data_IF_126763851580
#
_entry.id   IF_126763851580
#
_cell.length_a   1.000
_cell.length_b   1.000
_cell.length_c   1.000
_cell.angle_alpha   90.00
_cell.angle_beta   90.00
_cell.angle_gamma   90.00
#
_symmetry.space_group_name_H-M   'P 1'
#
loop_
_entity.id
_entity.type
_entity.pdbx_description
1 polymer ?
#
# COMPACT_ATOMS: atom_id res chain seq x y z
N UNK A 1 36.68 -45.43 19.04
CA UNK A 1 36.10 -44.05 19.30
C UNK A 1 35.13 -43.58 17.98
N UNK A 2 34.10 -42.99 18.63
CA UNK A 2 32.78 -42.60 17.82
C UNK A 2 32.87 -41.23 18.08
N UNK A 3 33.21 -40.26 17.17
CA UNK A 3 32.89 -38.93 17.45
C UNK A 3 31.24 -38.90 16.60
N UNK A 4 30.51 -38.65 17.49
CA UNK A 4 28.90 -37.84 17.22
C UNK A 4 29.20 -36.58 16.78
N UNK A 5 29.50 -36.22 15.73
CA UNK A 5 29.45 -34.23 15.05
C UNK A 5 28.22 -34.55 15.33
N UNK A 6 27.71 -34.05 16.67
CA UNK A 6 25.99 -33.21 15.97
C UNK A 6 26.14 -32.02 15.27
N UNK A 7 25.82 -32.17 13.93
CA UNK A 7 25.97 -30.67 13.43
C UNK A 7 24.23 -30.18 13.60
N UNK A 8 24.82 -29.09 14.68
CA UNK A 8 23.29 -28.18 14.91
C UNK A 8 22.92 -27.37 13.68
N UNK A 9 22.20 -27.76 13.00
CA UNK A 9 21.71 -27.11 12.32
C UNK A 9 21.26 -25.62 13.17
N UNK A 10 21.49 -24.81 12.46
CA UNK A 10 20.95 -23.06 13.61
C UNK A 10 19.95 -23.24 12.12
N UNK A 11 18.79 -23.44 12.17
CA UNK A 11 17.82 -22.56 11.57
C UNK A 11 17.36 -20.85 11.94
N UNK A 12 18.50 -20.26 10.86
CA UNK A 12 17.97 -19.11 11.04
C UNK A 12 16.59 -18.28 10.58
N UNK A 13 15.40 -18.59 11.39
CA UNK A 13 14.36 -18.42 10.99
C UNK A 13 14.56 -16.40 11.00
N UNK A 14 14.71 -16.29 9.71
CA UNK A 14 14.62 -15.11 8.94
C UNK A 14 13.45 -14.25 9.05
N UNK A 15 13.29 -13.55 10.08
CA UNK A 15 12.23 -12.42 9.63
C UNK A 15 11.96 -12.05 8.78
N UNK A 16 11.31 -12.45 7.50
CA UNK A 16 11.12 -11.59 6.55
C UNK A 16 10.33 -10.36 6.68
N UNK A 17 10.63 -8.97 6.52
CA UNK A 17 9.54 -8.14 6.54
C UNK A 17 8.17 -8.47 5.40
N UNK A 18 7.63 -7.57 5.15
CA UNK A 18 6.22 -8.09 4.50
C UNK A 18 6.25 -7.63 3.47
N UNK A 19 5.67 -8.92 2.74
CA UNK A 19 5.67 -9.35 1.18
C UNK A 19 5.32 -7.86 0.61
N UNK A 20 6.20 -7.57 -0.60
CA UNK A 20 5.57 -6.71 -1.64
C UNK A 20 4.16 -7.30 -1.98
N UNK A 21 3.46 -5.95 -2.18
CA UNK A 21 2.23 -6.29 -3.11
C UNK A 21 2.36 -6.48 -4.48
N UNK A 22 2.20 -7.81 -5.55
CA UNK A 22 2.40 -8.46 -6.37
C UNK A 22 1.41 -7.48 -7.71
N UNK A 23 1.81 -7.29 -8.39
CA UNK A 23 1.24 -6.94 -9.81
C UNK A 23 1.51 -5.53 -9.97
N UNK A 24 2.17 -4.27 -9.07
CA UNK A 24 2.63 -3.70 -9.74
C UNK A 24 3.87 -2.78 -8.84
N UNK A 25 4.84 -1.80 -9.32
CA UNK A 25 5.74 -1.44 -8.53
C UNK A 25 5.98 -0.73 -7.51
N UNK A 26 5.34 -1.47 -5.94
CA UNK A 26 5.64 -1.32 -4.17
C UNK A 26 6.24 0.32 -4.70
N UNK A 27 7.58 0.44 -4.49
CA UNK A 27 8.69 1.04 -4.46
C UNK A 27 8.19 2.83 -4.98
N UNK A 28 7.89 2.19 -6.15
CA UNK A 28 7.70 3.66 -7.34
C UNK A 28 6.22 4.22 -6.87
N UNK A 29 5.68 3.67 -6.42
CA UNK A 29 3.96 3.66 -5.75
C UNK A 29 4.28 4.92 -4.33
N UNK A 30 5.04 4.34 -3.69
CA UNK A 30 5.57 4.30 -2.17
C UNK A 30 6.13 5.95 -2.31
N UNK A 31 6.69 6.27 -3.79
CA UNK A 31 7.86 7.25 -3.75
C UNK A 31 7.17 8.39 -4.63
N UNK A 32 5.88 8.53 -5.01
CA UNK A 32 4.95 9.09 -5.35
C UNK A 32 3.87 9.81 -4.19
N UNK A 33 4.31 10.54 -3.48
CA UNK A 33 3.16 10.70 -2.63
C UNK A 33 2.22 12.13 -2.86
N UNK A 34 1.14 12.20 -2.83
CA UNK A 34 -0.14 12.96 -3.53
C UNK A 34 -0.26 12.76 -4.97
N UNK A 35 0.34 12.05 -5.48
CA UNK A 35 0.18 11.59 -7.14
C UNK A 35 0.98 12.63 -8.29
N UNK A 36 1.89 13.15 -7.12
CA UNK A 36 2.29 14.80 -7.80
C UNK A 36 3.55 14.40 -9.06
N UNK A 37 4.22 13.35 -9.28
CA UNK A 37 4.89 12.87 -10.51
C UNK A 37 4.33 11.97 -10.96
N UNK A 38 3.05 12.39 -11.25
CA UNK A 38 2.53 11.07 -12.15
C UNK A 38 2.66 9.62 -12.50
N UNK A 39 3.78 9.11 -11.21
CA UNK A 39 4.00 7.65 -11.13
C UNK A 39 3.02 7.28 -10.53
N UNK A 40 2.30 7.15 -10.20
CA UNK A 40 1.10 6.25 -9.82
C UNK A 40 -0.01 5.80 -11.09
N UNK A 41 -0.20 7.00 -11.42
CA UNK A 41 -0.81 7.10 -12.61
C UNK A 41 -0.78 6.24 -13.87
N UNK A 42 0.54 6.11 -13.99
CA UNK A 42 1.48 5.46 -14.66
C UNK A 42 1.15 4.08 -14.59
N UNK A 43 0.08 3.28 -13.48
CA UNK A 43 0.40 2.19 -12.84
C UNK A 43 -1.10 2.02 -12.89
N UNK A 44 -1.88 2.71 -13.28
CA UNK A 44 -3.18 2.67 -13.30
C UNK A 44 -4.09 1.37 -13.52
N UNK A 45 -3.92 0.83 -14.77
CA UNK A 45 -3.75 -0.51 -14.75
C UNK A 45 -3.50 -1.87 -14.74
N UNK A 46 -2.05 -1.75 -13.78
CA UNK A 46 -1.91 -2.39 -12.90
C UNK A 46 -2.32 -2.32 -11.40
N UNK A 47 -2.72 -1.54 -11.07
CA UNK A 47 -3.26 -1.45 -9.80
C UNK A 47 -5.06 -1.53 -9.72
N UNK A 48 -5.52 -1.39 -10.76
CA UNK A 48 -6.97 -1.72 -10.84
C UNK A 48 -7.09 -3.55 -11.04
N UNK A 49 -6.02 -4.01 -11.59
CA UNK A 49 -5.56 -5.58 -12.03
C UNK A 49 -5.04 -5.76 -10.41
N UNK A 50 -4.66 -5.49 -9.75
CA UNK A 50 -4.12 -5.82 -8.65
C UNK A 50 -4.56 -5.42 -7.05
N UNK A 51 -5.21 -4.63 -7.20
CA UNK A 51 -5.57 -3.95 -5.74
C UNK A 51 -5.88 -4.75 -4.80
N UNK A 52 -6.84 -6.18 -5.00
CA UNK A 52 -7.16 -7.13 -4.24
C UNK A 52 -6.06 -8.07 -3.55
N UNK A 53 -4.94 -7.84 -4.12
CA UNK A 53 -4.03 -7.98 -3.57
C UNK A 53 -3.51 -7.53 -2.25
N UNK A 54 -4.03 -6.50 -1.96
CA UNK A 54 -4.00 -5.76 -0.65
C UNK A 54 -4.87 -5.82 0.84
N UNK A 55 -5.79 -6.64 0.40
CA UNK A 55 -6.83 -7.31 0.87
C UNK A 55 -6.13 -8.45 2.25
N UNK A 56 -6.60 -8.13 3.14
CA UNK A 56 -5.80 -8.92 4.40
C UNK A 56 -4.81 -8.36 4.80
N UNK A 57 -4.29 -7.08 4.56
CA UNK A 57 -3.17 -6.55 4.81
C UNK A 57 -3.04 -5.93 6.21
N UNK A 58 -2.53 -5.67 7.31
CA UNK A 58 -2.63 -4.74 8.22
C UNK A 58 -2.02 -3.60 8.04
N UNK A 59 -2.12 -2.30 8.77
CA UNK A 59 -2.31 -1.04 8.41
C UNK A 59 -0.43 -1.39 8.51
N UNK A 60 0.23 -1.62 9.23
CA UNK A 60 1.45 -1.30 9.27
C UNK A 60 2.59 -1.85 8.27
N UNK A 61 1.80 -3.15 7.51
CA UNK A 61 2.95 -3.49 6.39
C UNK A 61 2.01 -3.06 5.31
N UNK A 62 0.55 -2.43 5.15
CA UNK A 62 0.61 -1.47 4.10
C UNK A 62 1.76 -0.32 4.06
N UNK A 63 1.17 0.54 5.05
CA UNK A 63 2.33 1.35 4.92
C UNK A 63 3.90 1.43 4.51
N UNK A 64 4.27 -0.19 4.85
CA UNK A 64 5.74 -0.50 4.52
C UNK A 64 5.54 -0.64 2.90
N UNK A 65 5.36 -0.82 2.32
CA UNK A 65 4.78 -1.22 1.14
C UNK A 65 4.33 -0.39 0.09
N UNK A 66 3.57 0.28 0.67
CA UNK A 66 2.97 1.47 -0.38
C UNK A 66 3.18 2.29 -0.25
N UNK A 67 3.42 3.22 1.41
CA UNK A 67 3.77 4.23 2.51
C UNK A 67 2.46 4.35 3.22
N UNK A 68 2.83 5.76 3.79
CA UNK A 68 1.34 6.20 4.06
C UNK A 68 0.22 7.02 3.55
N UNK A 69 -0.73 6.61 4.14
CA UNK A 69 -1.44 7.09 3.04
C UNK A 69 -1.45 9.03 3.14
N UNK A 70 -1.91 9.96 1.83
CA UNK A 70 -1.86 11.01 1.37
C UNK A 70 -3.11 11.47 2.00
N UNK A 71 -4.30 10.94 2.53
CA UNK A 71 -5.22 11.41 3.59
C UNK A 71 -6.05 10.30 3.87
N UNK A 72 -6.45 10.26 5.00
CA UNK A 72 -7.13 9.68 6.10
C UNK A 72 -8.35 10.22 6.72
N UNK A 73 -9.52 9.16 6.39
CA UNK A 73 -11.07 9.61 6.75
C UNK A 73 -11.23 8.70 7.69
N UNK A 74 -12.08 8.89 9.01
CA UNK A 74 -12.93 7.96 10.03
C UNK A 74 -14.45 7.79 9.01
N UNK A 75 -14.32 6.59 9.44
CA UNK A 75 -15.97 5.74 8.76
C UNK A 75 -16.58 5.47 9.88
N UNK A 76 -17.92 4.57 10.12
CA UNK A 76 -18.78 4.08 11.40
C UNK A 76 -18.13 2.96 11.89
N UNK A 77 -17.96 2.78 13.21
CA UNK A 77 -17.85 1.76 14.02
C UNK A 77 -16.37 1.40 14.22
N UNK A 78 -14.75 2.73 14.60
CA UNK A 78 -13.82 2.57 14.09
C UNK A 78 -12.92 2.05 12.99
N UNK A 79 -13.55 2.25 11.87
CA UNK A 79 -13.36 1.63 10.18
C UNK A 79 -12.70 3.45 10.12
N UNK A 80 -12.08 3.25 9.00
CA UNK A 80 -10.97 4.09 8.36
C UNK A 80 -10.60 3.66 6.94
N UNK A 81 -10.80 5.17 6.46
CA UNK A 81 -10.45 4.92 4.93
C UNK A 81 -8.79 5.50 4.83
N UNK A 82 -8.00 4.88 4.39
CA UNK A 82 -6.54 5.06 3.78
C UNK A 82 -6.77 5.83 2.03
N UNK A 83 -6.56 7.00 1.82
CA UNK A 83 -6.62 7.79 0.50
C UNK A 83 -5.56 7.85 -0.39
N UNK A 84 -5.27 7.32 -1.24
CA UNK A 84 -3.80 7.71 -1.90
C UNK A 84 -4.32 8.44 -3.25
N UNK A 85 -3.85 9.09 -3.79
CA UNK A 85 -4.01 10.23 -5.01
C UNK A 85 -3.49 9.62 -6.08
N UNK A 86 -3.72 8.94 -6.97
CA UNK A 86 -3.18 8.34 -8.28
C UNK A 86 -2.86 9.92 -9.28
N UNK A 87 -3.73 10.95 -9.27
CA UNK A 87 -3.74 11.86 -9.96
C UNK A 87 -3.41 13.13 -9.34
N UNK A 88 -2.30 14.02 -9.45
CA UNK A 88 -1.62 15.43 -8.74
C UNK A 88 -3.18 16.15 -7.99
N UNK A 89 -2.78 15.83 -6.86
CA UNK A 89 -4.00 16.34 -5.78
C UNK A 89 -3.85 18.48 -5.53
N UNK A 90 -4.24 18.51 -4.88
CA UNK A 90 -3.97 20.29 -3.84
C UNK A 90 -2.65 19.98 -3.57
N UNK A 91 -2.16 19.39 -2.79
CA UNK A 91 -0.85 19.44 -2.56
C UNK A 91 0.41 19.65 -3.11
N UNK A 92 0.01 19.10 -4.79
CA UNK A 92 0.76 19.68 -5.58
C UNK A 92 0.98 20.26 -6.08
N UNK A 93 2.41 21.06 -5.97
CA UNK A 93 2.74 22.37 -6.50
C UNK A 93 2.76 22.72 -8.29
N UNK A 94 2.21 23.68 -9.08
CA UNK A 94 2.21 23.69 -10.14
C UNK A 94 0.43 23.84 -10.58
N UNK A 95 0.54 23.69 -12.30
CA UNK A 95 -0.24 23.63 -13.13
C UNK A 95 -1.51 22.45 -13.37
N UNK A 96 -0.86 21.41 -12.89
CA UNK A 96 -1.58 19.79 -13.06
C UNK A 96 -2.17 19.57 -11.75
N UNK A 97 -2.67 20.52 -11.04
CA UNK A 97 -3.76 19.85 -10.31
C UNK A 97 -4.84 19.32 -10.86
N UNK A 98 -5.27 18.33 -10.30
CA UNK A 98 -6.63 17.77 -11.24
C UNK A 98 -7.92 17.84 -9.97
N UNK A 99 -8.96 18.97 -10.40
CA UNK A 99 -10.16 19.12 -9.78
C UNK A 99 -10.72 18.23 -8.70
N UNK A 100 -10.79 17.32 -9.94
CA UNK A 100 -11.59 15.74 -9.12
C UNK A 100 -10.58 14.56 -9.23
N UNK A 101 -9.11 14.26 -8.71
CA UNK A 101 -8.15 12.89 -9.15
C UNK A 101 -8.88 12.02 -8.67
N UNK A 102 -8.31 11.10 -9.20
CA UNK A 102 -8.58 9.92 -9.21
C UNK A 102 -7.43 9.31 -8.34
N UNK A 103 -8.34 8.57 -6.85
CA UNK A 103 -8.12 7.56 -5.45
C UNK A 103 -8.18 6.43 -5.60
N UNK A 104 -6.89 5.79 -4.67
CA UNK A 104 -7.38 4.57 -4.32
C UNK A 104 -7.95 5.06 -3.14
N UNK A 105 -8.55 3.66 -2.64
CA UNK A 105 -9.81 3.98 -0.78
C UNK A 105 -8.80 2.80 -0.53
N UNK A 106 -8.58 2.77 0.13
CA UNK A 106 -8.57 1.50 1.40
C UNK A 106 -8.58 1.17 2.51
N UNK A 107 -10.11 0.32 2.87
CA UNK A 107 -10.84 0.31 3.59
C UNK A 107 -10.03 -0.55 5.12
N UNK A 108 -9.93 0.39 5.79
CA UNK A 108 -9.24 -1.08 7.24
C UNK A 108 -10.61 -0.81 8.45
N UNK A 109 -10.50 -1.89 8.62
CA UNK A 109 -11.36 -2.26 9.57
C UNK A 109 -10.86 -1.79 10.63
N UNK A 110 -12.41 -1.91 11.90
CA UNK A 110 -11.44 -1.17 13.27
C UNK A 110 -10.16 -1.94 13.91
N UNK A 111 -9.73 -3.33 13.53
CA UNK A 111 -8.89 -4.14 13.63
C UNK A 111 -7.72 -3.85 12.50
N UNK A 112 -7.60 -2.82 11.82
CA UNK A 112 -6.54 -2.25 11.30
C UNK A 112 -6.23 -3.39 10.05
N UNK A 113 -7.28 -3.96 9.59
CA UNK A 113 -7.05 -4.91 8.58
C UNK A 113 -7.37 -4.43 7.52
N UNK A 114 -7.36 -4.40 5.98
CA UNK A 114 -7.97 -3.99 4.92
C UNK A 114 -8.95 -5.01 4.15
N UNK A 115 -10.12 -4.57 4.11
CA UNK A 115 -11.39 -5.59 3.90
C UNK A 115 -11.74 -4.74 2.45
N UNK A 116 -11.29 -3.56 2.03
CA UNK A 116 -12.40 -3.42 0.76
C UNK A 116 -10.90 -2.39 0.13
N UNK A 117 -10.99 -2.46 -1.46
CA UNK A 117 -10.03 -1.48 -1.62
C UNK A 117 -10.97 -1.30 -3.30
N UNK A 118 -10.79 0.16 -3.66
CA UNK A 118 -11.69 0.64 -4.49
C UNK A 118 -10.70 1.58 -5.42
N UNK A 119 -11.20 1.76 -6.45
CA UNK A 119 -9.88 3.13 -7.19
C UNK A 119 -11.54 3.80 -8.03
N UNK A 120 -11.59 5.54 -7.35
CA UNK A 120 -12.84 6.30 -7.91
C UNK A 120 -12.12 7.48 -7.80
N UNK A 121 -12.54 8.51 -8.27
CA UNK A 121 -12.75 9.84 -8.50
C UNK A 121 -14.03 10.53 -7.73
N UNK A 122 -14.04 11.59 -6.83
CA UNK A 122 -14.73 12.03 -6.51
C UNK A 122 -15.06 13.56 -7.12
#
# INVERSE_FOLDING_TARGET
MLFILIAHFLIMASCSGPENVPGFNNSRFKNDPDGCEGERMQMLDDILSAKNNLLGRNRFDLEKVIGKPDREELYEKGQRYYIYLLEPGPACDGTLNVEMPIMLYVRLSALDQVTEVSVKNI
#
